data_IF_533462238904
#
_entry.id   IF_533462238904
#
_cell.length_a   1.000
_cell.length_b   1.000
_cell.length_c   1.000
_cell.angle_alpha   90.00
_cell.angle_beta   90.00
_cell.angle_gamma   90.00
#
_symmetry.space_group_name_H-M   'P 1'
#
loop_
_entity.id
_entity.type
_entity.pdbx_description
1 polymer ?
#
# COMPACT_ATOMS: atom_id res chain seq x y z
N UNK A 1 45.92 10.12 -34.82
CA UNK A 1 45.32 10.09 -33.43
C UNK A 1 43.58 10.58 -33.91
N UNK A 2 42.69 10.11 -34.36
CA UNK A 2 41.33 10.14 -33.79
C UNK A 2 40.11 9.96 -33.30
N UNK A 3 40.86 9.11 -32.23
CA UNK A 3 40.00 7.94 -31.40
C UNK A 3 39.05 9.33 -30.44
N UNK A 4 39.54 10.31 -30.07
CA UNK A 4 38.92 10.79 -29.12
C UNK A 4 37.90 11.89 -29.13
N UNK A 5 37.64 12.03 -30.69
CA UNK A 5 36.34 12.61 -31.02
C UNK A 5 35.12 12.11 -31.41
N UNK A 6 35.53 10.74 -32.18
CA UNK A 6 34.31 10.04 -32.45
C UNK A 6 33.60 9.53 -30.78
N UNK A 7 34.46 8.62 -29.99
CA UNK A 7 33.50 8.48 -28.79
C UNK A 7 33.07 9.97 -27.99
N UNK A 8 33.28 10.96 -28.22
CA UNK A 8 33.16 12.35 -27.87
C UNK A 8 31.27 12.34 -28.42
N UNK A 9 31.56 12.42 -30.01
CA UNK A 9 30.18 12.51 -30.48
C UNK A 9 29.36 11.49 -29.94
N UNK A 10 29.87 10.12 -30.04
CA UNK A 10 28.87 8.58 -29.70
C UNK A 10 27.94 9.15 -27.92
N UNK A 11 28.63 10.01 -27.23
CA UNK A 11 28.31 10.56 -26.22
C UNK A 11 27.37 11.36 -26.30
N UNK A 12 27.67 12.24 -26.89
CA UNK A 12 26.68 13.46 -26.87
C UNK A 12 25.46 13.51 -27.75
N UNK A 13 25.24 12.44 -28.67
CA UNK A 13 24.09 11.66 -29.53
C UNK A 13 23.25 10.27 -28.25
N UNK A 14 23.92 9.57 -27.86
CA UNK A 14 23.56 9.14 -26.69
C UNK A 14 22.76 9.72 -25.97
N UNK A 15 23.72 11.12 -25.01
CA UNK A 15 22.69 11.68 -24.05
C UNK A 15 21.95 12.74 -24.32
N UNK A 16 21.69 13.10 -26.10
CA UNK A 16 20.35 13.84 -26.46
C UNK A 16 19.38 12.49 -26.60
N UNK A 17 19.69 11.57 -27.01
CA UNK A 17 18.77 10.30 -27.24
C UNK A 17 18.39 10.02 -25.56
N UNK A 18 19.40 9.79 -24.43
CA UNK A 18 18.74 9.45 -23.21
C UNK A 18 17.65 11.19 -22.56
N UNK A 19 18.22 12.60 -22.80
CA UNK A 19 17.43 13.23 -22.54
C UNK A 19 15.80 13.79 -23.10
N UNK A 20 15.91 13.25 -25.06
CA UNK A 20 14.74 12.77 -25.46
C UNK A 20 13.71 11.96 -24.49
N UNK A 21 14.21 10.98 -24.95
CA UNK A 21 13.37 9.65 -23.93
C UNK A 21 13.36 9.98 -22.64
N UNK A 22 13.75 10.48 -21.80
CA UNK A 22 13.69 11.19 -20.37
C UNK A 22 12.18 11.87 -20.48
N UNK A 23 12.47 12.86 -21.51
CA UNK A 23 11.63 14.05 -21.28
C UNK A 23 10.25 13.43 -21.92
N UNK A 24 9.80 12.08 -23.14
CA UNK A 24 8.93 11.15 -23.05
C UNK A 24 8.12 10.65 -21.76
N UNK A 25 9.03 9.84 -21.19
CA UNK A 25 8.62 9.04 -19.93
C UNK A 25 8.46 10.12 -18.92
N UNK A 26 8.49 11.31 -18.67
CA UNK A 26 8.19 12.30 -18.31
C UNK A 26 6.66 12.77 -18.48
N UNK A 27 6.33 13.56 -19.57
CA UNK A 27 5.98 13.20 -20.14
C UNK A 27 4.34 12.60 -20.05
N UNK A 28 4.59 11.35 -20.47
CA UNK A 28 3.82 10.14 -20.27
C UNK A 28 3.34 9.92 -18.65
N UNK A 29 4.36 10.02 -17.50
CA UNK A 29 3.79 9.67 -16.07
C UNK A 29 2.88 11.13 -15.84
N UNK A 30 3.15 12.27 -16.46
CA UNK A 30 2.56 13.26 -16.22
C UNK A 30 1.26 13.65 -17.00
N UNK A 31 0.96 13.16 -17.76
CA UNK A 31 -0.57 12.91 -18.41
C UNK A 31 -1.09 11.49 -17.29
N UNK A 32 -0.38 10.29 -17.31
CA UNK A 32 -0.92 9.33 -16.17
C UNK A 32 -1.22 10.12 -15.05
N UNK A 33 -0.59 10.74 -14.14
CA UNK A 33 -1.06 11.39 -12.86
C UNK A 33 -2.43 12.61 -13.13
N UNK A 34 -1.94 13.29 -14.22
CA UNK A 34 -4.03 14.01 -14.80
C UNK A 34 -4.59 13.38 -14.46
N UNK A 35 -5.06 11.76 -15.50
CA UNK A 35 -6.12 10.98 -15.17
C UNK A 35 -6.07 10.27 -14.36
N UNK A 36 -5.17 10.26 -13.05
CA UNK A 36 -5.62 9.64 -12.05
C UNK A 36 -5.82 10.01 -11.38
N UNK A 37 -6.92 9.06 -11.12
CA UNK A 37 -8.57 9.10 -10.39
C UNK A 37 -9.03 8.10 -9.67
N UNK A 38 -8.98 8.34 -8.10
CA UNK A 38 -9.92 7.17 -6.98
C UNK A 38 -11.12 7.06 -7.04
N UNK A 39 -11.62 6.40 -6.84
CA UNK A 39 -13.22 5.97 -6.66
C UNK A 39 -13.60 6.71 -5.35
N UNK A 40 -14.09 7.86 -5.32
CA UNK A 40 -14.90 8.56 -4.51
C UNK A 40 -15.67 7.37 -3.53
N UNK A 41 -16.49 8.11 -1.61
CA UNK A 41 -16.45 7.10 -0.89
C UNK A 41 -17.69 6.72 -1.17
N UNK A 42 -18.80 7.01 -2.48
CA UNK A 42 -19.74 6.28 -2.76
C UNK A 42 -19.89 5.35 -3.72
N UNK A 43 -18.60 5.37 -4.39
CA UNK A 43 -18.35 4.39 -5.59
C UNK A 43 -19.12 5.15 -7.41
N UNK A 44 -19.17 6.40 -7.03
CA UNK A 44 -20.22 6.90 -7.95
C UNK A 44 -19.29 8.32 -8.58
N UNK A 45 -18.53 8.53 -7.82
CA UNK A 45 -17.40 9.63 -8.64
C UNK A 45 -16.02 9.42 -8.89
N UNK A 46 -15.14 9.43 -9.49
CA UNK A 46 -13.99 9.55 -9.57
C UNK A 46 -13.53 10.82 -9.00
N UNK A 47 -12.80 10.50 -8.33
CA UNK A 47 -12.01 11.60 -7.62
C UNK A 47 -10.54 12.04 -8.23
N UNK A 48 -9.86 12.85 -8.79
CA UNK A 48 -8.31 13.38 -8.82
C UNK A 48 -7.40 12.41 -7.15
N UNK A 49 -6.70 12.14 -7.28
CA UNK A 49 -5.71 11.99 -6.78
C UNK A 49 -5.15 12.81 -5.57
N UNK A 50 -4.82 13.86 -5.74
CA UNK A 50 -4.67 15.12 -5.14
C UNK A 50 -5.86 16.01 -4.73
N UNK A 51 -7.27 15.59 -4.53
CA UNK A 51 -8.06 15.98 -4.29
C UNK A 51 -8.58 15.65 -2.23
N UNK A 52 -8.25 16.98 -1.89
CA UNK A 52 -8.21 16.65 -0.27
C UNK A 52 -9.92 16.95 0.21
N UNK A 53 -10.24 16.92 1.29
CA UNK A 53 -11.29 17.33 1.89
C UNK A 53 -11.49 19.17 2.38
N UNK A 54 -10.60 19.56 2.52
CA UNK A 54 -10.18 20.64 2.43
C UNK A 54 -9.87 21.82 0.77
N UNK A 55 -9.85 21.48 -0.09
CA UNK A 55 -9.88 21.58 -1.52
C UNK A 55 -11.57 21.62 -2.08
N UNK A 56 -12.28 20.60 -1.44
CA UNK A 56 -13.71 20.55 -1.71
C UNK A 56 -14.57 21.49 -0.68
N UNK A 57 -14.28 21.70 0.41
CA UNK A 57 -14.86 22.88 1.16
C UNK A 57 -13.95 24.29 0.91
N UNK A 58 -13.26 24.08 0.24
CA UNK A 58 -13.08 25.39 -0.37
C UNK A 58 -13.43 25.64 -1.60
N UNK A 59 -13.85 24.99 -2.48
CA UNK A 59 -14.55 24.78 -3.81
C UNK A 59 -16.02 25.22 -3.31
N UNK A 60 -16.97 25.09 -2.32
CA UNK A 60 -18.21 25.13 -2.11
C UNK A 60 -17.80 26.53 -1.70
N UNK A 61 -17.25 27.14 -1.21
CA UNK A 61 -17.15 27.90 -0.68
C UNK A 61 -17.25 29.34 -1.51
N UNK A 62 -15.99 28.95 -2.81
CA UNK A 62 -15.93 29.99 -3.99
C UNK A 62 -17.38 29.60 -4.69
N UNK A 63 -18.04 28.44 -4.90
CA UNK A 63 -18.99 28.44 -5.40
C UNK A 63 -20.23 28.99 -4.44
N UNK A 64 -20.10 29.57 -3.71
CA UNK A 64 -20.95 30.17 -3.29
C UNK A 64 -21.03 32.08 -3.26
N UNK A 65 -19.42 32.00 -3.05
CA UNK A 65 -19.22 33.27 -3.56
C UNK A 65 -19.48 33.76 -4.76
N UNK A 66 -19.18 32.46 -6.07
CA UNK A 66 -19.01 32.78 -7.12
C UNK A 66 -21.06 33.24 -7.43
N UNK A 67 -21.98 32.77 -6.95
CA UNK A 67 -23.01 32.73 -7.05
C UNK A 67 -23.67 33.78 -6.32
N UNK A 68 -22.95 34.48 -5.08
CA UNK A 68 -23.51 35.80 -4.58
C UNK A 68 -23.09 36.67 -5.63
N UNK A 69 -22.03 36.39 -6.00
CA UNK A 69 -21.47 37.79 -6.91
C UNK A 69 -22.74 37.79 -8.04
N UNK A 70 -22.90 36.94 -8.87
CA UNK A 70 -23.49 36.70 -9.94
C UNK A 70 -24.87 37.13 -9.57
N UNK A 71 -25.39 37.04 -8.58
CA UNK A 71 -26.92 37.63 -7.95
C UNK A 71 -26.62 38.83 -8.27
N UNK A 72 -25.65 39.55 -7.42
CA UNK A 72 -25.37 40.43 -6.55
C UNK A 72 -25.13 41.52 -8.04
N UNK A 73 -24.70 41.18 -9.38
CA UNK A 73 -24.87 41.44 -10.56
C UNK A 73 -26.12 41.85 -11.75
N UNK A 74 -26.76 40.93 -11.18
CA UNK A 74 -28.34 41.19 -11.55
C UNK A 74 -29.38 41.93 -10.81
N UNK A 75 -29.19 42.32 -9.59
CA UNK A 75 -29.99 43.07 -8.71
C UNK A 75 -29.54 44.16 -8.73
N UNK A 76 -30.77 45.63 -8.77
CA UNK A 76 -30.49 46.97 -8.25
C UNK A 76 -29.95 47.17 -6.58
N UNK A 77 -28.47 46.23 -6.29
CA UNK A 77 -27.76 46.16 -4.87
C UNK A 77 -27.08 47.57 -5.59
N UNK A 78 -26.66 47.88 -3.75
CA UNK A 78 -25.50 49.15 -3.99
C UNK A 78 -24.26 48.87 -4.31
N UNK A 79 -23.37 49.59 -5.38
CA UNK A 79 -22.37 49.60 -5.96
C UNK A 79 -21.32 49.00 -5.12
N UNK A 80 -21.23 49.42 -3.75
CA UNK A 80 -20.70 49.17 -2.67
C UNK A 80 -20.77 47.39 -2.26
N UNK A 81 -22.12 46.42 -2.30
CA UNK A 81 -22.42 45.57 -2.33
C UNK A 81 -21.76 44.44 -3.09
N UNK A 82 -22.16 44.86 -4.45
CA UNK A 82 -21.40 44.40 -5.63
C UNK A 82 -20.02 44.66 -5.99
N UNK A 83 -19.12 45.23 -5.17
CA UNK A 83 -17.67 45.74 -5.10
C UNK A 83 -16.73 44.55 -4.46
N UNK A 84 -18.47 44.71 -2.81
CA UNK A 84 -17.53 43.64 -1.68
C UNK A 84 -18.05 42.21 -2.31
N UNK A 85 -18.87 41.35 -3.21
CA UNK A 85 -19.17 40.62 -3.48
C UNK A 85 -18.26 39.74 -4.35
N UNK A 86 -17.66 40.80 -5.21
CA UNK A 86 -16.43 40.58 -5.89
C UNK A 86 -15.71 40.14 -5.79
N UNK A 87 -14.92 41.63 -4.85
CA UNK A 87 -13.63 41.10 -3.83
C UNK A 87 -13.82 39.31 -3.05
N UNK A 88 -15.13 39.14 -2.30
CA UNK A 88 -14.76 37.93 -1.97
C UNK A 88 -14.86 36.47 -2.77
N UNK A 89 -15.25 37.39 -4.38
CA UNK A 89 -15.21 35.69 -5.03
C UNK A 89 -13.96 35.65 -5.76
N UNK A 90 -12.81 36.70 -5.71
CA UNK A 90 -11.32 37.09 -6.14
C UNK A 90 -10.48 36.49 -5.42
N UNK A 91 -10.95 36.56 -4.01
CA UNK A 91 -10.16 36.34 -2.96
C UNK A 91 -10.64 34.55 -2.83
N UNK A 92 -11.70 34.25 -2.63
CA UNK A 92 -11.83 32.87 -2.69
C UNK A 92 -11.41 32.28 -4.01
N UNK A 93 -11.55 32.25 -4.83
CA UNK A 93 -10.77 31.75 -6.26
C UNK A 93 -9.23 31.47 -5.90
N UNK A 94 -8.76 32.86 -5.70
CA UNK A 94 -7.28 33.25 -5.43
C UNK A 94 -6.62 31.42 -4.55
N UNK A 95 -7.54 31.66 -3.89
CA UNK A 95 -7.40 30.74 -2.41
C UNK A 95 -7.19 29.78 -2.66
N UNK A 96 -8.67 28.76 -3.12
CA UNK A 96 -8.55 27.51 -3.95
C UNK A 96 -7.92 27.32 -5.07
N UNK A 97 -7.06 28.35 -5.76
CA UNK A 97 -6.32 27.70 -6.83
C UNK A 97 -4.43 27.69 -6.21
N UNK A 98 -4.69 28.73 -5.24
CA UNK A 98 -3.12 28.06 -4.40
C UNK A 98 -3.29 26.91 -3.28
N UNK A 99 -4.52 26.32 -3.13
CA UNK A 99 -4.52 25.23 -2.57
C UNK A 99 -4.78 23.86 -3.35
N UNK A 100 -5.03 24.23 -4.40
CA UNK A 100 -5.11 23.16 -5.40
C UNK A 100 -3.50 23.07 -6.26
N UNK A 101 -3.10 24.40 -6.35
CA UNK A 101 -1.44 23.92 -6.65
C UNK A 101 -0.31 23.22 -5.63
N UNK A 102 -0.92 23.54 -4.47
CA UNK A 102 -0.19 22.73 -3.45
C UNK A 102 -0.33 21.46 -3.25
N UNK A 103 -1.53 20.98 -3.48
CA UNK A 103 -2.08 19.59 -3.10
C UNK A 103 -1.27 19.10 -4.68
N UNK A 104 -1.67 19.43 -5.72
CA UNK A 104 -1.01 19.12 -6.96
C UNK A 104 0.44 18.53 -6.79
N UNK A 105 1.61 19.74 -6.13
CA UNK A 105 2.90 19.73 -6.15
C UNK A 105 3.24 18.69 -4.87
N UNK A 106 2.72 19.08 -3.47
CA UNK A 106 2.92 17.57 -2.35
C UNK A 106 2.48 16.43 -3.11
N UNK A 107 1.40 16.18 -3.58
CA UNK A 107 0.83 14.39 -4.07
C UNK A 107 2.28 13.97 -5.40
N UNK A 108 2.69 14.74 -6.17
CA UNK A 108 3.83 14.52 -7.31
C UNK A 108 5.05 14.58 -6.57
N UNK A 109 5.36 15.05 -5.53
CA UNK A 109 6.66 14.83 -4.66
C UNK A 109 6.42 13.72 -3.91
N UNK A 110 5.33 13.32 -3.62
CA UNK A 110 4.91 12.13 -2.75
C UNK A 110 5.07 10.55 -3.77
N UNK A 111 4.02 11.26 -4.63
CA UNK A 111 4.83 9.96 -6.18
C UNK A 111 5.89 9.75 -6.10
N UNK A 112 6.68 10.76 -6.19
CA UNK A 112 8.49 10.61 -7.01
C UNK A 112 8.94 9.76 -5.74
N UNK A 113 8.60 10.40 -4.80
CA UNK A 113 9.27 9.54 -3.19
C UNK A 113 9.21 8.23 -3.15
N UNK A 114 7.94 8.02 -3.59
CA UNK A 114 7.69 6.77 -3.06
C UNK A 114 8.14 5.53 -4.59
N UNK A 115 8.44 6.29 -5.65
CA UNK A 115 8.94 5.59 -6.71
C UNK A 115 10.60 5.01 -6.24
N UNK A 116 11.26 6.18 -5.55
CA UNK A 116 12.76 5.95 -5.39
C UNK A 116 12.77 5.23 -3.53
N UNK A 117 11.79 4.95 -3.11
CA UNK A 117 11.73 3.55 -2.13
C UNK A 117 11.41 2.39 -2.23
N UNK A 118 10.54 2.48 -3.28
CA UNK A 118 9.47 0.92 -3.79
C UNK A 118 9.20 1.15 -5.26
N UNK A 119 10.33 0.55 -6.03
CA UNK A 119 10.21 0.86 -7.65
C UNK A 119 9.05 0.17 -7.97
N UNK A 120 8.05 -0.49 -6.95
CA UNK A 120 7.12 -1.68 -7.91
C UNK A 120 5.49 -0.73 -7.21
N UNK A 121 5.59 0.12 -6.05
CA UNK A 121 4.77 0.90 -5.29
C UNK A 121 3.93 1.48 -5.72
N UNK A 122 2.79 2.43 -5.51
CA UNK A 122 1.89 2.99 -6.50
C UNK A 122 2.19 3.70 -7.35
N UNK A 123 3.15 4.54 -7.38
CA UNK A 123 3.94 4.94 -8.47
C UNK A 123 3.89 4.40 -9.67
N UNK A 124 4.67 3.32 -9.22
CA UNK A 124 4.27 2.65 -10.59
C UNK A 124 3.19 1.97 -11.67
N UNK A 125 2.73 1.33 -10.32
CA UNK A 125 0.84 1.64 -10.65
C UNK A 125 0.48 2.50 -11.35
N UNK A 126 0.40 3.74 -11.10
CA UNK A 126 -0.37 4.75 -11.46
C UNK A 126 0.19 5.25 -12.69
N UNK A 127 1.74 4.85 -13.30
CA UNK A 127 2.75 4.87 -14.46
C UNK A 127 2.12 3.65 -15.33
N UNK A 128 1.73 2.26 -15.04
CA UNK A 128 1.51 1.23 -15.56
C UNK A 128 -0.22 1.24 -16.12
N UNK A 129 -1.07 2.19 -15.04
CA UNK A 129 -2.18 1.98 -15.46
C UNK A 129 -2.55 2.86 -16.68
N UNK A 130 -1.90 4.40 -16.84
CA UNK A 130 -1.74 4.74 -17.99
C UNK A 130 -1.62 4.57 -19.06
N UNK A 131 -0.64 3.22 -19.14
CA UNK A 131 -0.26 2.79 -20.23
C UNK A 131 -0.88 1.52 -20.45
N UNK A 132 -1.98 2.16 -21.15
CA UNK A 132 -3.36 1.04 -21.55
C UNK A 132 -2.83 -0.26 -22.40
N UNK A 133 -1.76 0.55 -23.59
CA UNK A 133 -1.57 0.40 -24.81
C UNK A 133 -0.47 -0.41 -24.68
N UNK A 134 0.05 -0.58 -23.47
CA UNK A 134 1.31 -1.75 -23.50
C UNK A 134 1.15 -3.21 -24.12
N UNK A 135 1.17 -3.10 -25.67
CA UNK A 135 1.56 -4.19 -25.88
C UNK A 135 2.40 -4.95 -24.96
N UNK A 136 2.11 -5.88 -24.43
CA UNK A 136 2.75 -7.17 -23.72
C UNK A 136 3.64 -7.38 -24.22
N UNK A 137 4.76 -7.12 -24.63
CA UNK A 137 5.88 -7.26 -25.18
C UNK A 137 5.66 -8.74 -25.34
N UNK A 138 5.21 -9.83 -26.40
CA UNK A 138 5.38 -11.11 -25.97
C UNK A 138 6.86 -11.50 -26.13
N UNK A 139 7.77 -11.49 -25.70
CA UNK A 139 9.23 -11.63 -25.62
C UNK A 139 9.35 -13.35 -25.73
N UNK A 140 9.71 -13.26 -27.41
CA UNK A 140 9.69 -14.93 -27.81
C UNK A 140 10.67 -15.88 -26.54
N UNK A 141 10.47 -17.01 -26.57
CA UNK A 141 10.69 -18.18 -25.10
C UNK A 141 12.23 -18.21 -25.51
N UNK A 142 12.77 -18.08 -26.88
CA UNK A 142 14.19 -17.89 -26.30
C UNK A 142 14.99 -16.63 -25.93
N UNK A 143 14.46 -15.57 -26.21
CA UNK A 143 15.12 -14.16 -25.38
C UNK A 143 14.59 -14.08 -24.05
N UNK A 144 13.20 -14.99 -23.33
CA UNK A 144 13.59 -15.45 -22.29
C UNK A 144 14.22 -16.21 -21.32
N UNK A 145 14.43 -17.21 -21.74
CA UNK A 145 15.73 -18.21 -21.29
C UNK A 145 17.42 -17.10 -21.46
N UNK A 146 17.35 -16.72 -22.25
CA UNK A 146 18.93 -15.55 -22.39
C UNK A 146 18.78 -14.86 -21.28
N UNK A 147 17.71 -14.30 -21.33
CA UNK A 147 17.51 -13.19 -19.72
C UNK A 147 17.50 -13.95 -18.26
N UNK A 148 16.97 -15.10 -18.49
CA UNK A 148 17.11 -15.99 -17.55
C UNK A 148 18.56 -16.36 -17.06
N UNK A 149 18.77 -16.55 -17.85
CA UNK A 149 20.11 -17.70 -17.85
C UNK A 149 21.45 -16.33 -16.99
N UNK A 150 20.66 -14.74 -17.82
CA UNK A 150 21.69 -13.61 -17.37
C UNK A 150 21.21 -13.20 -16.13
N UNK A 151 19.88 -12.82 -15.87
CA UNK A 151 19.46 -12.98 -14.32
C UNK A 151 20.07 -13.75 -13.27
N UNK A 152 19.67 -14.81 -13.22
CA UNK A 152 19.84 -15.72 -12.74
C UNK A 152 21.27 -16.49 -13.49
N UNK A 153 22.28 -16.04 -13.44
CA UNK A 153 23.67 -16.83 -13.41
C UNK A 153 23.49 -18.04 -13.07
N UNK A 154 23.63 -19.41 -13.96
CA UNK A 154 23.73 -20.68 -12.81
C UNK A 154 25.18 -20.51 -11.98
N UNK A 155 25.46 -19.93 -10.67
CA UNK A 155 26.23 -20.28 -9.91
C UNK A 155 26.84 -21.78 -9.87
N UNK A 156 27.44 -21.91 -10.07
CA UNK A 156 28.06 -23.52 -9.74
C UNK A 156 27.22 -24.48 -8.85
N UNK A 157 27.07 -25.48 -9.23
CA UNK A 157 26.11 -26.25 -8.28
C UNK A 157 26.84 -26.33 -6.93
N UNK A 158 26.83 -25.11 -5.98
CA UNK A 158 27.05 -25.43 -4.47
C UNK A 158 25.46 -26.34 -4.18
N UNK A 159 25.78 -28.20 -4.36
CA UNK A 159 24.85 -28.98 -3.76
C UNK A 159 24.38 -27.89 -2.17
N UNK A 160 23.53 -27.35 -2.21
CA UNK A 160 22.73 -26.85 -1.09
C UNK A 160 22.79 -28.51 -0.65
N UNK A 161 23.70 -28.92 0.40
CA UNK A 161 23.19 -29.82 0.96
C UNK A 161 22.37 -29.87 2.51
N UNK A 162 20.87 -29.86 1.73
CA UNK A 162 19.84 -29.75 2.67
C UNK A 162 19.36 -31.40 3.28
N UNK A 163 20.98 -31.66 3.59
CA UNK A 163 21.11 -32.29 4.96
C UNK A 163 21.11 -30.74 5.83
N UNK A 164 19.86 -30.64 6.08
CA UNK A 164 19.77 -29.95 7.36
C UNK A 164 20.71 -30.37 8.31
N UNK A 165 21.04 -29.20 9.30
CA UNK A 165 21.29 -29.44 10.35
C UNK A 165 19.94 -29.53 11.02
N UNK A 166 19.46 -30.74 11.16
CA UNK A 166 18.34 -31.03 12.30
C UNK A 166 19.75 -30.74 13.61
N UNK A 167 20.08 -28.99 14.03
CA UNK A 167 20.41 -28.88 15.02
C UNK A 167 19.06 -29.54 16.36
N UNK A 168 19.26 -30.46 17.00
CA UNK A 168 17.50 -31.11 17.74
C UNK A 168 17.08 -29.98 18.66
N UNK A 169 16.28 -29.57 17.67
CA UNK A 169 15.13 -28.44 18.25
C UNK A 169 15.02 -29.11 19.25
N UNK A 170 15.56 -29.03 20.54
CA UNK A 170 14.72 -29.38 21.75
C UNK A 170 13.13 -29.04 21.98
N UNK A 171 12.69 -30.50 21.92
CA UNK A 171 11.02 -30.18 21.54
C UNK A 171 10.47 -28.94 22.77
N UNK A 172 9.16 -28.66 22.00
CA UNK A 172 8.77 -27.19 22.58
C UNK A 172 8.26 -27.67 24.11
N UNK A 173 8.41 -27.24 25.42
CA UNK A 173 7.98 -27.83 26.76
C UNK A 173 6.38 -27.45 26.52
N UNK A 174 5.76 -28.44 27.30
CA UNK A 174 4.61 -28.45 27.48
C UNK A 174 3.50 -27.04 28.05
N UNK A 175 4.67 -26.05 28.70
CA UNK A 175 4.78 -25.00 29.12
C UNK A 175 4.58 -24.08 28.28
N UNK A 176 5.57 -23.91 27.47
CA UNK A 176 5.61 -23.28 26.24
C UNK A 176 4.75 -23.09 25.36
N UNK A 177 4.28 -24.44 24.99
CA UNK A 177 3.16 -24.80 24.34
C UNK A 177 1.15 -24.14 24.37
N UNK A 178 0.94 -24.18 25.62
CA UNK A 178 0.27 -23.97 26.71
C UNK A 178 0.01 -22.33 26.71
N UNK A 179 1.45 -21.66 26.94
CA UNK A 179 1.76 -20.12 26.89
C UNK A 179 1.06 -19.36 25.33
N UNK A 180 2.24 -20.19 24.28
CA UNK A 180 1.64 -19.66 23.34
C UNK A 180 -0.01 -19.74 22.46
N UNK A 181 -0.62 -21.11 23.39
CA UNK A 181 -2.06 -21.08 23.50
C UNK A 181 -3.06 -20.29 23.62
N UNK A 182 -2.64 -19.74 25.04
CA UNK A 182 -3.16 -18.98 25.86
C UNK A 182 -3.48 -17.11 25.10
N UNK A 183 -2.56 -16.97 24.53
CA UNK A 183 -1.87 -15.83 23.81
C UNK A 183 -3.26 -15.82 22.17
N UNK A 184 -3.27 -17.08 21.48
CA UNK A 184 -3.67 -17.27 20.48
C UNK A 184 -5.09 -17.05 20.59
N UNK A 185 -5.58 -17.55 21.64
CA UNK A 185 -7.25 -17.38 22.01
C UNK A 185 -7.25 -16.30 22.88
N UNK A 186 -6.97 -15.52 23.41
CA UNK A 186 -7.11 -14.59 23.20
C UNK A 186 -7.46 -12.81 22.36
N UNK A 187 -6.88 -13.28 21.56
CA UNK A 187 -6.80 -12.70 19.70
C UNK A 187 -7.89 -13.40 19.21
N UNK A 188 -9.00 -14.29 19.18
CA UNK A 188 -9.90 -14.23 18.54
C UNK A 188 -10.60 -16.53 19.42
N UNK A 189 -11.83 -15.82 19.99
CA UNK A 189 -12.61 -16.91 20.51
C UNK A 189 -13.41 -17.40 19.73
N UNK A 190 -13.07 -18.25 19.11
CA UNK A 190 -13.61 -19.96 18.07
C UNK A 190 -13.18 -20.76 18.60
N UNK A 191 -15.05 -21.09 19.62
CA UNK A 191 -15.52 -22.20 20.24
C UNK A 191 -15.02 -23.96 19.51
N UNK A 192 -15.06 -23.92 17.74
CA UNK A 192 -14.64 -24.94 16.83
C UNK A 192 -12.66 -25.17 17.44
N UNK A 193 -11.95 -24.09 17.57
CA UNK A 193 -10.86 -24.41 17.61
C UNK A 193 -10.23 -24.67 19.28
N UNK A 194 -11.28 -24.77 20.28
CA UNK A 194 -11.11 -25.08 21.52
C UNK A 194 -11.38 -26.75 21.29
N UNK A 195 -12.54 -27.35 20.96
CA UNK A 195 -12.49 -28.16 20.54
C UNK A 195 -11.16 -29.16 20.56
N UNK A 196 -11.24 -28.40 19.13
CA UNK A 196 -9.98 -29.83 17.98
C UNK A 196 -8.36 -29.40 19.40
N UNK A 197 -8.00 -28.07 19.84
CA UNK A 197 -6.86 -27.88 20.58
C UNK A 197 -6.66 -28.97 21.63
N UNK A 198 -7.93 -29.21 22.46
CA UNK A 198 -8.24 -30.05 23.57
C UNK A 198 -7.90 -31.33 23.46
N UNK A 199 -8.88 -31.64 22.02
CA UNK A 199 -8.12 -33.30 21.53
C UNK A 199 -7.26 -33.70 21.62
N UNK A 200 -6.20 -32.27 20.70
CA UNK A 200 -4.96 -32.53 20.30
C UNK A 200 -3.75 -32.68 22.09
N UNK A 201 -4.43 -32.23 22.85
CA UNK A 201 -3.82 -32.23 24.26
C UNK A 201 -4.20 -33.37 25.00
N UNK A 202 -5.33 -33.59 24.29
CA UNK A 202 -5.67 -34.95 25.61
C UNK A 202 -4.75 -36.44 24.84
N UNK A 203 -4.66 -36.05 23.23
CA UNK A 203 -3.89 -37.50 22.51
C UNK A 203 -2.28 -37.04 22.73
N UNK A 204 -1.56 -36.04 22.91
CA UNK A 204 -0.69 -36.01 23.50
C UNK A 204 -0.11 -36.48 24.89
N UNK A 205 -1.49 -35.97 25.64
CA UNK A 205 -1.02 -36.75 27.34
C UNK A 205 -1.47 -38.26 27.07
N UNK A 206 -2.20 -39.01 26.24
CA UNK A 206 -2.11 -40.16 25.78
C UNK A 206 -1.10 -41.12 25.37
N UNK A 207 -0.01 -40.50 24.44
CA UNK A 207 1.10 -40.81 23.31
C UNK A 207 2.21 -41.15 24.34
N UNK A 208 2.54 -40.40 25.05
CA UNK A 208 3.74 -40.08 26.90
C UNK A 208 3.09 -40.76 28.08
N UNK A 209 3.11 -42.07 27.48
CA UNK A 209 3.52 -42.87 29.50
C UNK A 209 4.36 -43.27 29.06
N UNK A 210 5.17 -42.33 30.68
CA UNK A 210 6.21 -41.94 31.04
C UNK A 210 6.74 -40.66 31.01
N UNK A 211 6.36 -39.54 31.83
CA UNK A 211 6.88 -38.65 32.62
C UNK A 211 6.69 -38.58 34.06
N UNK A 212 6.90 -39.47 34.96
CA UNK A 212 6.80 -39.01 35.95
C UNK A 212 6.66 -38.09 36.98
N UNK A 213 5.80 -37.74 37.80
CA UNK A 213 5.98 -36.60 38.46
C UNK A 213 5.06 -35.83 38.07
N UNK A 214 3.44 -35.81 37.33
CA UNK A 214 2.31 -34.73 37.57
C UNK A 214 1.19 -35.22 38.34
N UNK A 215 1.19 -36.58 39.08
CA UNK A 215 -0.40 -37.08 39.84
C UNK A 215 -0.45 -36.12 41.14
N UNK A 216 0.48 -34.85 41.36
CA UNK A 216 -0.20 -33.73 42.34
C UNK A 216 -0.67 -32.50 42.09
N UNK A 217 -1.14 -33.06 40.50
CA UNK A 217 -2.22 -31.69 40.17
C UNK A 217 -3.58 -31.62 39.72
N UNK A 218 -3.71 -32.92 39.82
CA UNK A 218 -5.63 -33.28 39.62
C UNK A 218 -5.96 -33.15 41.27
N UNK A 219 -6.20 -31.97 41.32
CA UNK A 219 -7.26 -32.05 42.67
C UNK A 219 -7.61 -30.05 42.65
N UNK A 220 -8.10 -29.22 42.11
CA UNK A 220 -9.21 -29.07 42.21
C UNK A 220 -10.30 -28.22 41.37
N UNK A 221 -11.12 -28.81 41.14
CA UNK A 221 -12.60 -28.17 40.86
C UNK A 221 -13.64 -29.34 40.95
N UNK A 222 -14.00 -30.51 42.21
CA UNK A 222 -14.54 -31.20 42.34
C UNK A 222 -15.72 -30.77 43.55
N UNK A 223 -16.09 -30.11 44.16
CA UNK A 223 -16.13 -29.59 45.73
C UNK A 223 -16.88 -28.12 45.46
N UNK A 224 -17.44 -28.00 44.08
CA UNK A 224 -18.76 -26.77 43.81
C UNK A 224 -19.96 -27.35 43.07
N UNK A 225 -19.95 -28.66 42.53
CA UNK A 225 -21.17 -29.06 42.09
C UNK A 225 -22.09 -30.07 42.85
N UNK A 226 -21.67 -30.37 43.95
CA UNK A 226 -22.98 -31.26 44.76
C UNK A 226 -23.36 -30.70 45.64
N UNK A 227 -23.06 -29.08 46.30
CA UNK A 227 -24.01 -28.45 47.70
C UNK A 227 -25.35 -27.65 47.68
N UNK A 228 -25.60 -27.92 45.49
CA UNK A 228 -26.78 -27.82 45.26
C UNK A 228 -28.11 -28.48 44.87
N UNK A 229 -27.87 -29.81 44.92
CA UNK A 229 -29.08 -30.29 45.00
C UNK A 229 -29.19 -31.68 46.10
N UNK A 230 -30.08 -31.31 46.95
CA UNK A 230 -30.53 -32.65 47.78
C UNK A 230 -30.18 -32.02 49.46
N UNK A 231 -31.08 -31.46 49.92
CA UNK A 231 -32.20 -31.12 51.90
C UNK A 231 -30.91 -31.33 52.59
#
# INVERSE_FOLDING_TARGET
MPSTLILKLDLATCNAQKSSSHKECRDIIGEAYKNNVINGPRGEKTIPNWWSDEINDKRKQCMEASRGYTTMAKTNAREVEKLRASIKYKLTKKELRKLIRLSKREDWSKLCNDLNSDVCGDGYKIAVKSLKNFVRYDIPDKDKKEIAKKLFPCSSRVRQDYRMRVDTVLPFTAIELKEAFDESLMMRKNPFLEEFVNYIISKLMQSNSILPGLEDYIYVEETLHNASINT
#
